data_IF_303379680763
#
_entry.id   IF_303379680763
#
_cell.length_a   1.000
_cell.length_b   1.000
_cell.length_c   1.000
_cell.angle_alpha   90.00
_cell.angle_beta   90.00
_cell.angle_gamma   90.00
#
_symmetry.space_group_name_H-M   'P 1'
#
loop_
_entity.id
_entity.type
_entity.pdbx_description
1 polymer ?
#
# COMPACT_ATOMS: atom_id res chain seq x y z
N UNK A 1 -28.76 -8.70 15.56
CA UNK A 1 -27.70 -9.78 16.24
C UNK A 1 -26.34 -9.37 16.07
N UNK A 2 -25.83 -9.09 17.74
CA UNK A 2 -24.51 -8.26 17.62
C UNK A 2 -22.99 -9.27 16.34
N UNK A 3 -21.89 -8.49 16.61
CA UNK A 3 -20.99 -8.99 16.55
C UNK A 3 -20.04 -7.69 16.65
N UNK A 4 -19.62 -7.84 18.30
CA UNK A 4 -18.63 -6.62 18.56
C UNK A 4 -17.37 -6.76 18.33
N UNK A 5 -16.68 -6.49 17.51
CA UNK A 5 -15.34 -6.39 16.57
C UNK A 5 -14.23 -6.11 17.23
N UNK A 6 -14.13 -6.45 18.48
CA UNK A 6 -12.35 -6.23 19.39
C UNK A 6 -11.20 -6.02 18.53
N UNK A 7 -10.58 -5.06 18.41
CA UNK A 7 -9.95 -5.01 17.95
C UNK A 7 -8.24 -5.42 18.39
N UNK A 8 -7.80 -6.26 18.00
CA UNK A 8 -6.03 -6.54 18.34
C UNK A 8 -5.03 -5.89 18.05
N UNK A 9 -4.56 -5.07 18.70
CA UNK A 9 -2.99 -4.76 18.36
C UNK A 9 -1.99 -5.56 18.10
N UNK A 10 -1.15 -5.14 17.03
CA UNK A 10 0.02 -6.01 16.53
C UNK A 10 0.74 -5.46 17.39
N UNK A 11 1.12 -7.11 17.90
CA UNK A 11 2.49 -6.98 19.00
C UNK A 11 3.74 -7.63 18.23
N UNK A 12 4.55 -6.87 18.09
CA UNK A 12 5.82 -7.37 18.04
C UNK A 12 6.32 -8.13 19.58
N UNK A 13 6.27 -9.69 19.44
CA UNK A 13 6.28 -10.37 20.91
C UNK A 13 6.34 -11.45 20.35
N UNK A 14 7.08 -12.65 20.37
CA UNK A 14 7.01 -14.09 19.81
C UNK A 14 6.01 -14.46 20.51
N UNK A 15 5.50 -15.54 19.86
CA UNK A 15 4.83 -15.98 20.37
C UNK A 15 5.45 -17.53 21.73
N UNK A 16 5.31 -16.88 22.81
CA UNK A 16 5.68 -17.68 23.93
C UNK A 16 4.64 -17.63 25.26
N UNK A 17 3.94 -18.40 25.43
CA UNK A 17 2.82 -18.06 26.68
C UNK A 17 4.23 -18.27 27.54
N UNK A 18 4.47 -17.46 28.87
CA UNK A 18 5.08 -17.64 29.83
C UNK A 18 5.03 -16.13 30.57
N UNK A 19 4.72 -15.79 31.54
CA UNK A 19 4.83 -14.84 32.22
C UNK A 19 6.13 -14.75 33.02
N UNK A 20 6.65 -13.74 32.68
CA UNK A 20 7.70 -12.68 33.14
C UNK A 20 8.03 -11.86 33.17
N UNK A 21 7.20 -11.09 34.19
CA UNK A 21 7.69 -9.85 34.95
C UNK A 21 9.19 -9.31 34.69
N UNK A 22 9.26 -8.35 33.78
CA UNK A 22 10.50 -8.02 33.60
C UNK A 22 10.44 -6.93 32.88
N UNK A 23 10.84 -5.59 33.10
CA UNK A 23 10.67 -4.15 32.48
C UNK A 23 11.36 -3.66 31.17
N UNK A 24 11.29 -4.53 30.35
CA UNK A 24 12.19 -3.92 29.32
C UNK A 24 11.39 -3.31 28.90
N UNK A 25 11.09 -2.00 28.77
CA UNK A 25 10.43 -0.89 28.08
C UNK A 25 10.64 -1.14 26.37
N UNK A 26 9.31 -1.67 25.67
CA UNK A 26 9.52 -1.90 24.30
C UNK A 26 9.80 -0.56 23.63
N UNK A 27 11.30 -1.05 23.16
CA UNK A 27 12.12 0.27 22.13
C UNK A 27 10.66 1.10 21.15
N UNK A 28 10.34 2.28 21.50
CA UNK A 28 9.57 2.78 20.66
C UNK A 28 9.60 2.61 19.17
N UNK A 29 8.38 2.51 18.14
CA UNK A 29 8.70 2.03 16.95
C UNK A 29 9.85 2.39 15.92
N UNK A 30 9.81 3.80 16.07
CA UNK A 30 10.68 4.92 15.50
C UNK A 30 12.40 4.69 15.85
N UNK A 31 12.44 3.38 16.64
CA UNK A 31 13.63 2.82 17.02
C UNK A 31 14.27 1.66 16.07
N UNK A 32 13.16 1.40 15.55
CA UNK A 32 13.50 0.05 14.29
C UNK A 32 13.62 0.50 13.26
N UNK A 33 14.82 0.93 12.49
CA UNK A 33 15.23 1.28 11.48
C UNK A 33 15.12 0.12 10.37
N UNK A 34 14.07 0.84 9.47
CA UNK A 34 13.68 0.36 8.14
C UNK A 34 14.36 0.56 6.91
N UNK A 35 15.22 -0.47 6.28
CA UNK A 35 15.71 -0.36 5.37
C UNK A 35 14.81 -1.13 4.01
N UNK A 36 14.90 -0.29 2.75
CA UNK A 36 14.52 -0.68 1.50
C UNK A 36 15.46 -0.42 0.38
N UNK A 37 14.87 -1.12 -0.60
CA UNK A 37 15.64 -1.30 -2.19
C UNK A 37 14.73 -1.31 -2.97
N UNK A 38 15.01 -1.03 -4.26
CA UNK A 38 14.28 -0.85 -5.41
C UNK A 38 15.16 -1.12 -6.75
N UNK A 39 14.60 -1.84 -7.95
CA UNK A 39 15.60 -1.85 -8.85
C UNK A 39 14.72 -1.66 -10.20
N UNK A 40 14.57 -1.25 -11.37
CA UNK A 40 14.05 -1.03 -12.14
C UNK A 40 15.11 -1.65 -13.76
N UNK A 41 14.42 -2.02 -14.52
CA UNK A 41 14.98 -2.65 -15.85
C UNK A 41 14.04 -1.90 -16.65
N UNK A 42 14.59 -1.01 -18.09
CA UNK A 42 13.99 -0.30 -18.72
C UNK A 42 14.18 -1.85 -19.94
N UNK A 43 13.19 -2.19 -20.22
CA UNK A 43 13.11 -3.12 -21.61
C UNK A 43 12.69 -2.29 -22.69
N UNK A 44 14.13 -1.54 -23.74
CA UNK A 44 13.47 -1.12 -24.71
C UNK A 44 12.71 -1.73 -25.89
N UNK A 45 11.48 -2.28 -25.99
CA UNK A 45 11.07 -2.82 -26.82
C UNK A 45 10.25 -1.36 -27.30
N UNK A 46 11.16 -1.50 -28.68
CA UNK A 46 10.81 -0.37 -29.79
C UNK A 46 9.48 -0.05 -30.04
N UNK A 47 8.19 0.97 -29.13
CA UNK A 47 6.90 1.04 -29.44
C UNK A 47 6.88 2.69 -29.82
N UNK A 48 7.16 3.44 -31.09
CA UNK A 48 6.99 4.84 -31.55
C UNK A 48 6.66 5.87 -30.78
N UNK A 49 7.04 6.63 -30.43
CA UNK A 49 7.05 8.18 -30.72
C UNK A 49 6.16 9.01 -30.07
N UNK A 50 5.60 8.57 -28.86
CA UNK A 50 5.48 9.60 -28.10
C UNK A 50 5.98 9.64 -26.41
N UNK A 51 6.66 11.01 -26.08
CA UNK A 51 7.47 11.35 -25.10
C UNK A 51 6.90 10.81 -23.74
N UNK A 52 6.07 10.16 -23.43
CA UNK A 52 5.48 10.21 -21.97
C UNK A 52 6.12 9.02 -21.58
N UNK A 53 6.69 8.86 -20.45
CA UNK A 53 7.34 6.85 -20.17
C UNK A 53 6.22 6.08 -20.51
N UNK A 54 6.62 4.99 -21.43
CA UNK A 54 6.06 3.74 -21.73
C UNK A 54 6.11 2.66 -20.30
N UNK A 55 7.47 3.33 -19.70
CA UNK A 55 7.65 1.88 -18.34
C UNK A 55 7.05 2.20 -17.16
N UNK A 56 7.05 1.01 -16.04
CA UNK A 56 6.57 1.16 -14.81
C UNK A 56 7.24 2.09 -14.12
N UNK A 57 6.77 3.14 -13.00
CA UNK A 57 7.60 3.46 -12.16
C UNK A 57 7.51 3.12 -10.97
N UNK A 58 8.47 3.25 -10.27
CA UNK A 58 8.73 2.96 -8.78
C UNK A 58 8.68 3.91 -7.73
N UNK A 59 7.86 4.09 -6.51
CA UNK A 59 8.07 5.17 -5.81
C UNK A 59 8.05 4.89 -4.43
N UNK A 60 9.44 5.13 -3.62
CA UNK A 60 9.46 5.49 -2.44
C UNK A 60 9.78 6.63 -1.36
N UNK A 61 8.86 6.93 -0.42
CA UNK A 61 8.23 8.22 -0.29
C UNK A 61 8.49 7.95 1.35
N UNK A 62 9.20 8.65 2.58
CA UNK A 62 9.24 8.40 3.62
C UNK A 62 8.54 9.79 4.09
N UNK A 63 7.31 9.90 4.86
CA UNK A 63 7.08 11.42 5.70
C UNK A 63 6.93 10.72 6.93
N UNK A 64 7.59 11.92 7.81
CA UNK A 64 7.75 12.17 9.34
C UNK A 64 7.18 13.29 9.78
N UNK A 65 5.89 13.59 10.61
CA UNK A 65 5.19 14.48 11.33
C UNK A 65 4.63 13.75 12.68
N UNK A 66 4.70 14.97 13.77
CA UNK A 66 4.62 14.21 14.80
C UNK A 66 4.76 13.24 15.47
N UNK A 67 4.64 11.87 15.56
CA UNK A 67 4.70 10.75 16.20
C UNK A 67 4.50 9.86 15.38
N UNK A 68 4.28 10.52 14.35
CA UNK A 68 4.32 9.20 12.72
C UNK A 68 5.38 9.13 11.97
N UNK A 69 5.60 7.94 11.68
CA UNK A 69 6.35 7.81 10.81
C UNK A 69 6.09 6.97 9.39
N UNK A 70 5.87 8.00 8.56
CA UNK A 70 5.00 6.49 6.89
C UNK A 70 5.79 6.49 6.01
N UNK A 71 5.83 5.44 5.21
CA UNK A 71 6.75 4.73 4.21
C UNK A 71 5.63 4.43 3.11
N UNK A 72 5.50 5.07 2.08
CA UNK A 72 4.90 4.94 1.18
C UNK A 72 5.64 4.41 -0.04
N UNK A 73 5.42 2.95 -0.26
CA UNK A 73 5.96 2.18 -1.55
C UNK A 73 4.87 2.27 -2.82
N UNK A 74 5.20 2.13 -4.12
CA UNK A 74 4.28 1.89 -5.08
C UNK A 74 5.31 1.19 -6.32
N UNK A 75 4.47 1.09 -6.98
CA UNK A 75 4.59 -0.05 -8.56
C UNK A 75 4.07 0.36 -9.31
N UNK A 76 3.81 1.50 -10.68
CA UNK A 76 2.53 1.71 -10.82
C UNK A 76 2.89 1.72 -12.48
N UNK A 77 2.02 1.51 -13.29
CA UNK A 77 1.83 1.78 -14.63
C UNK A 77 1.54 3.02 -14.49
N UNK A 78 1.92 3.24 -15.74
CA UNK A 78 3.25 4.87 -16.22
C UNK A 78 1.54 5.80 -16.68
N UNK A 79 0.26 4.93 -16.93
CA UNK A 79 -1.00 5.30 -16.54
C UNK A 79 -1.93 6.16 -15.91
N UNK A 80 -1.84 5.61 -14.96
CA UNK A 80 -2.28 5.90 -13.28
C UNK A 80 -0.79 6.28 -12.11
N UNK A 81 0.34 6.13 -12.38
CA UNK A 81 1.31 6.23 -11.36
C UNK A 81 0.70 7.18 -10.94
N UNK A 82 0.99 8.63 -11.64
CA UNK A 82 1.35 9.95 -11.67
C UNK A 82 -0.22 10.42 -10.87
N UNK A 83 -1.59 9.46 -11.46
CA UNK A 83 -2.83 10.65 -10.72
C UNK A 83 -2.79 9.79 -9.27
N UNK A 84 -1.95 8.50 -9.07
CA UNK A 84 -2.67 8.11 -7.35
C UNK A 84 -1.14 9.10 -6.33
N UNK A 85 -0.17 8.83 -7.28
CA UNK A 85 0.73 9.69 -6.15
C UNK A 85 0.55 11.19 -5.71
N UNK A 86 -0.22 11.86 -6.92
CA UNK A 86 -0.59 13.16 -7.15
C UNK A 86 -1.66 13.44 -5.96
N UNK A 87 -2.80 12.45 -5.99
CA UNK A 87 -3.65 12.23 -5.10
C UNK A 87 -3.62 12.03 -3.32
N UNK A 88 -2.59 11.07 -3.06
CA UNK A 88 -2.36 11.04 -2.24
C UNK A 88 -1.06 11.92 -1.49
N UNK A 89 -0.20 12.52 -2.10
CA UNK A 89 0.28 14.00 -1.91
C UNK A 89 -0.33 14.74 -1.47
N UNK A 90 -1.53 15.18 -1.72
CA UNK A 90 -2.51 16.59 -1.56
C UNK A 90 -3.34 16.34 -0.46
N UNK A 91 -3.79 14.76 -0.46
CA UNK A 91 -4.86 14.28 -0.02
C UNK A 91 -4.31 13.64 1.29
N UNK A 92 -3.52 13.52 1.71
CA UNK A 92 -3.42 12.53 2.54
C UNK A 92 -1.81 12.97 3.46
N UNK A 93 -0.58 13.43 2.78
CA UNK A 93 0.87 13.70 3.22
C UNK A 93 0.52 15.60 3.44
N UNK A 94 0.48 15.56 3.17
CA UNK A 94 0.06 17.55 2.86
C UNK A 94 -1.14 17.99 3.95
N UNK A 95 -2.36 16.82 4.12
CA UNK A 95 -2.91 17.32 5.07
C UNK A 95 -2.62 16.73 6.56
N UNK A 96 -1.39 16.23 6.48
CA UNK A 96 -1.22 15.98 8.09
C UNK A 96 -1.95 15.61 8.82
N UNK A 97 -2.56 13.82 8.53
CA UNK A 97 -3.62 13.36 9.28
C UNK A 97 -3.57 12.98 10.98
N UNK A 98 -3.78 13.43 11.65
CA UNK A 98 -3.72 13.14 13.19
C UNK A 98 -3.61 11.59 13.63
N UNK A 99 -2.85 11.09 14.42
CA UNK A 99 -2.68 9.86 14.70
C UNK A 99 -4.31 9.14 15.31
N UNK A 100 -4.97 9.36 15.42
CA UNK A 100 -6.77 8.86 16.48
C UNK A 100 -6.76 8.65 14.14
N UNK A 101 -6.67 8.83 13.79
CA UNK A 101 -7.46 9.16 12.21
C UNK A 101 -6.84 8.14 11.07
N UNK A 102 -5.43 8.13 11.86
CA UNK A 102 -4.34 7.56 10.25
C UNK A 102 -4.65 6.89 10.00
N UNK A 103 -5.02 5.29 10.48
CA UNK A 103 -5.68 3.99 9.90
C UNK A 103 -7.11 3.86 9.21
N UNK A 104 -8.14 5.08 9.30
CA UNK A 104 -9.31 5.38 8.76
C UNK A 104 -8.80 6.51 7.63
N UNK A 105 -7.82 6.92 7.31
CA UNK A 105 -7.79 8.04 6.54
C UNK A 105 -6.42 7.51 5.34
N UNK A 106 -5.59 6.65 5.84
CA UNK A 106 -4.97 5.88 4.71
C UNK A 106 -5.31 4.88 3.74
N UNK A 107 -6.59 4.09 4.35
CA UNK A 107 -8.13 3.47 3.43
C UNK A 107 -8.28 4.27 2.71
N UNK A 108 -9.11 5.46 3.06
CA UNK A 108 -10.00 5.88 1.94
C UNK A 108 -9.27 6.71 1.55
N UNK A 109 -8.01 7.44 1.61
CA UNK A 109 -7.49 7.95 0.35
C UNK A 109 -6.37 6.95 -0.37
N UNK A 110 -6.22 6.12 0.31
CA UNK A 110 -5.09 5.09 -1.03
C UNK A 110 -6.87 4.65 -1.72
N UNK A 111 -7.66 4.47 -1.78
CA UNK A 111 -9.09 3.84 -2.48
C UNK A 111 -9.35 5.11 -3.20
N UNK A 112 -9.31 6.09 -2.79
CA UNK A 112 -9.60 6.99 -3.66
C UNK A 112 -9.11 7.60 -4.95
N UNK A 113 -7.95 7.15 -4.31
CA UNK A 113 -6.66 7.81 -5.58
C UNK A 113 -6.60 6.77 -6.50
N UNK A 114 -6.85 5.74 -6.35
CA UNK A 114 -7.09 4.23 -7.63
C UNK A 114 -8.42 4.75 -8.23
N UNK A 115 -9.51 5.07 -7.65
CA UNK A 115 -10.31 4.98 -8.23
C UNK A 115 -10.30 6.07 -8.90
N UNK A 116 -10.36 6.70 -8.65
CA UNK A 116 -10.01 8.43 -9.17
C UNK A 116 -9.18 8.36 -10.46
N UNK A 117 -8.00 7.53 -10.35
CA UNK A 117 -7.24 7.60 -11.51
C UNK A 117 -7.35 6.72 -12.76
N UNK A 118 -8.27 5.30 -12.10
CA UNK A 118 -8.42 4.31 -12.92
C UNK A 118 -10.36 5.10 -13.59
N UNK A 119 -10.52 5.88 -13.26
CA UNK A 119 -11.89 6.71 -14.22
C UNK A 119 -11.17 7.66 -14.89
N UNK A 120 -10.25 8.22 -14.65
CA UNK A 120 -9.15 9.18 -15.57
C UNK A 120 -8.60 8.42 -17.28
N UNK A 121 -8.15 7.29 -16.50
CA UNK A 121 -7.42 6.68 -17.42
C UNK A 121 -8.09 6.13 -18.01
N UNK A 122 -9.82 5.47 -17.94
CA UNK A 122 -10.43 5.01 -18.75
C UNK A 122 -11.72 5.91 -19.89
N UNK A 123 -11.25 7.53 -19.31
CA UNK A 123 -12.21 8.98 -19.77
C UNK A 123 -11.10 8.96 -21.27
N UNK A 124 -9.81 8.83 -20.60
CA UNK A 124 -8.75 9.29 -21.43
C UNK A 124 -8.56 8.01 -22.56
N UNK A 125 -9.03 7.03 -22.39
CA UNK A 125 -8.93 5.85 -23.53
C UNK A 125 -10.30 5.36 -24.10
N UNK A 126 -11.08 6.20 -25.22
CA UNK A 126 -12.27 6.00 -26.02
C UNK A 126 -12.04 4.54 -26.60
N UNK A 127 -12.95 4.00 -26.01
CA UNK A 127 -13.56 2.09 -25.99
C UNK A 127 -12.71 1.29 -26.75
N UNK A 128 -10.96 1.03 -25.70
CA UNK A 128 -10.44 -0.48 -25.73
C UNK A 128 -10.90 -0.76 -24.93
N UNK A 129 -12.28 -1.82 -24.64
CA UNK A 129 -12.53 -3.06 -23.50
C UNK A 129 -11.31 -4.15 -23.07
N UNK A 130 -10.37 -4.00 -24.03
CA UNK A 130 -8.94 -4.90 -23.13
C UNK A 130 -8.03 -4.36 -21.90
N UNK A 131 -8.58 -3.06 -21.56
CA UNK A 131 -7.95 -2.29 -20.40
C UNK A 131 -7.50 -2.67 -19.24
N UNK A 132 -6.33 -3.64 -19.18
CA UNK A 132 -5.77 -3.73 -17.82
C UNK A 132 -4.70 -2.64 -17.81
N UNK A 133 -5.24 -1.95 -16.42
CA UNK A 133 -4.17 -0.94 -15.58
C UNK A 133 -3.97 -1.85 -14.62
N UNK A 134 -2.44 -2.21 -14.43
CA UNK A 134 -1.74 -2.44 -13.15
C UNK A 134 -0.81 -1.51 -12.51
N UNK A 135 -1.14 -1.87 -10.88
CA UNK A 135 -0.60 -1.17 -9.84
C UNK A 135 -0.50 -2.32 -8.59
N UNK A 136 0.81 -1.55 -7.44
CA UNK A 136 1.14 -2.05 -6.14
C UNK A 136 1.10 -1.63 -5.51
N UNK A 137 0.63 -1.05 -4.12
CA UNK A 137 1.35 -0.03 -3.78
C UNK A 137 0.65 -0.44 -1.95
N UNK A 138 1.82 0.07 -0.88
CA UNK A 138 1.76 -0.33 0.83
C UNK A 138 2.32 1.29 1.15
N UNK A 139 1.89 1.24 2.34
CA UNK A 139 1.78 2.21 3.38
C UNK A 139 2.32 1.68 4.31
N UNK A 140 3.02 1.50 4.52
CA UNK A 140 3.78 1.31 6.49
C UNK A 140 3.77 2.36 7.58
N UNK A 141 3.12 2.57 8.55
CA UNK A 141 2.68 2.93 9.20
C UNK A 141 3.63 2.93 10.50
N UNK A 142 4.44 3.30 11.08
CA UNK A 142 5.16 3.26 12.23
C UNK A 142 5.91 1.97 12.25
N UNK A 143 6.50 1.44 10.97
CA UNK A 143 6.90 0.03 10.91
C UNK A 143 5.99 -0.67 11.48
N UNK A 144 4.77 -0.77 12.10
CA UNK A 144 3.62 -1.83 12.75
C UNK A 144 3.37 -2.03 11.58
N UNK A 145 2.09 -0.76 10.94
CA UNK A 145 1.28 -1.40 10.53
C UNK A 145 0.75 -0.89 9.09
N UNK A 146 0.55 -2.40 8.35
CA UNK A 146 0.81 -2.39 6.82
C UNK A 146 -0.55 -2.32 5.95
N UNK A 147 -0.72 -0.80 5.34
CA UNK A 147 -2.16 -0.87 4.46
C UNK A 147 -1.80 -1.02 2.71
N UNK A 148 -2.18 -2.00 1.94
CA UNK A 148 -1.80 -2.62 0.88
C UNK A 148 -3.17 -2.14 -0.31
N UNK A 149 -2.27 -1.69 -1.36
CA UNK A 149 -3.58 -2.07 -2.45
C UNK A 149 -3.06 -2.33 -3.65
N UNK A 150 -3.93 -2.93 -4.52
CA UNK A 150 -3.56 -3.30 -5.79
C UNK A 150 -4.97 -3.51 -6.61
N UNK A 151 -4.09 -3.60 -8.16
CA UNK A 151 -5.10 -3.22 -9.13
C UNK A 151 -4.41 -4.23 -10.69
N UNK A 152 -5.06 -5.23 -11.64
CA UNK A 152 -4.42 -5.88 -12.21
C UNK A 152 -3.46 -7.12 -11.99
N UNK A 153 -2.41 -7.15 -12.38
CA UNK A 153 -1.51 -8.09 -12.08
C UNK A 153 -0.39 -8.29 -11.65
N UNK A 154 -0.16 -6.74 -11.43
CA UNK A 154 0.67 -6.78 -10.34
C UNK A 154 0.43 -7.43 -8.92
N UNK A 155 1.28 -7.09 -7.94
CA UNK A 155 1.34 -8.58 -6.54
C UNK A 155 1.95 -7.41 -5.80
N UNK A 156 2.09 -7.09 -4.31
CA UNK A 156 2.48 -7.16 -3.26
C UNK A 156 2.23 -8.76 -1.91
N UNK A 157 3.61 -8.89 -1.69
CA UNK A 157 3.81 -10.10 -0.84
C UNK A 157 4.43 -9.58 0.60
N UNK A 158 3.98 -10.03 1.80
CA UNK A 158 4.28 -10.10 3.00
C UNK A 158 4.83 -11.30 3.55
N UNK A 159 6.28 -10.58 3.60
CA UNK A 159 7.15 -12.49 4.27
C UNK A 159 7.40 -11.97 6.24
N UNK A 160 6.75 -12.74 6.61
CA UNK A 160 6.70 -12.91 8.12
C UNK A 160 7.13 -14.42 8.62
N UNK A 161 8.28 -14.56 9.58
CA UNK A 161 8.67 -15.46 10.17
C UNK A 161 8.74 -16.56 8.72
N UNK A 162 9.22 -16.46 7.91
CA UNK A 162 9.88 -17.23 6.64
C UNK A 162 8.18 -17.69 6.08
N UNK A 163 7.14 -16.99 6.37
CA UNK A 163 6.53 -17.13 5.18
C UNK A 163 5.83 -15.84 4.95
N UNK A 164 5.49 -16.58 3.51
CA UNK A 164 5.16 -15.61 2.52
C UNK A 164 3.69 -15.48 2.27
N UNK A 165 3.00 -14.32 2.15
CA UNK A 165 1.72 -14.19 2.49
C UNK A 165 1.34 -13.03 1.42
N UNK A 166 0.81 -13.81 0.02
CA UNK A 166 0.70 -12.70 -0.95
C UNK A 166 -1.19 -12.37 -0.90
N UNK A 167 -1.25 -10.96 -1.02
CA UNK A 167 -2.20 -10.33 -1.06
C UNK A 167 -3.37 -10.89 -2.43
N UNK A 168 -4.44 -11.61 -1.97
CA UNK A 168 -5.05 -12.34 -2.87
C UNK A 168 -5.51 -11.30 -4.04
N UNK A 169 -5.20 -11.12 -5.22
CA UNK A 169 -5.84 -10.35 -6.44
C UNK A 169 -6.91 -11.61 -6.76
N UNK A 170 -8.20 -11.77 -6.79
CA UNK A 170 -9.34 -12.60 -7.12
C UNK A 170 -9.24 -12.27 -8.71
N UNK A 171 -8.29 -12.63 -9.60
CA UNK A 171 -8.45 -12.23 -10.76
C UNK A 171 -9.02 -14.07 -11.37
N UNK A 172 -9.93 -14.41 -10.96
CA UNK A 172 -10.60 -15.13 -11.16
C UNK A 172 -12.76 -15.36 -11.05
N UNK A 173 -12.88 -14.77 -12.23
CA UNK A 173 -14.49 -14.62 -12.54
C UNK A 173 -15.16 -13.75 -11.05
N UNK A 174 -15.56 -12.80 -11.06
CA UNK A 174 -16.41 -11.88 -10.57
C UNK A 174 -15.87 -11.12 -9.37
N UNK A 175 -16.69 -9.95 -9.79
CA UNK A 175 -16.23 -7.76 -9.71
C UNK A 175 -16.60 -7.85 -7.79
N UNK A 176 -15.31 -9.01 -6.95
CA UNK A 176 -15.22 -8.44 -5.19
C UNK A 176 -14.02 -8.06 -5.25
N UNK A 177 -13.45 -7.03 -5.13
CA UNK A 177 -12.62 -5.94 -4.24
C UNK A 177 -12.88 -6.39 -2.90
N UNK A 178 -11.73 -6.70 -2.36
CA UNK A 178 -11.61 -7.65 -1.02
C UNK A 178 -10.30 -6.69 -0.28
N UNK A 179 -10.78 -5.57 0.48
CA UNK A 179 -10.05 -4.78 1.29
C UNK A 179 -10.26 -5.72 2.52
N UNK A 180 -8.78 -6.15 2.75
CA UNK A 180 -8.24 -7.10 3.70
C UNK A 180 -7.80 -6.03 5.18
N UNK A 181 -8.68 -6.25 5.85
CA UNK A 181 -8.98 -5.59 7.29
C UNK A 181 -7.54 -6.48 8.45
N UNK A 182 -7.02 -7.71 7.51
CA UNK A 182 -6.38 -8.55 8.30
C UNK A 182 -5.29 -9.39 7.69
N UNK A 183 -4.31 -9.60 7.88
CA UNK A 183 -2.95 -9.97 7.27
C UNK A 183 -2.67 -11.22 8.70
N UNK A 184 -3.48 -11.03 9.97
CA UNK A 184 -3.34 -12.28 10.65
C UNK A 184 -4.93 -12.59 11.54
N UNK A 185 -5.18 -14.11 12.34
CA UNK A 185 -5.89 -14.20 13.20
C UNK A 185 -5.19 -13.47 14.70
#
# INVERSE_FOLDING_TARGET
MEQAFKLRKFRFGDGGSKKRENGVKKKPSWMMPISHGYHVVENKSVRGGSGEPDFDTVVVQREQFDELELWFFGVFDPRIGDGVTKYIQSHFFDKKPKQSQINKKTKETMKKAYLGARAKAREAQKEDETFQTESASAMLINGEKLVMANLGGYRAVVCRNGVAHQLSSKHHGGARRHWTRRLFP
#
